data_IF_526286023283
#
_entry.id   IF_526286023283
#
_cell.length_a   1.000
_cell.length_b   1.000
_cell.length_c   1.000
_cell.angle_alpha   90.00
_cell.angle_beta   90.00
_cell.angle_gamma   90.00
#
_symmetry.space_group_name_H-M   'P 1'
#
loop_
_entity.id
_entity.type
_entity.pdbx_description
1 polymer ?
#
# COMPACT_ATOMS: atom_id res chain seq x y z
N UNK A 1 -3.37 10.13 9.03
CA UNK A 1 -3.97 8.94 10.18
C UNK A 1 -2.93 7.84 10.14
N UNK A 2 -2.59 7.26 11.50
CA UNK A 2 -2.42 6.42 11.71
C UNK A 2 -3.26 5.26 12.06
N UNK A 3 -2.94 4.03 10.94
CA UNK A 3 -4.16 3.11 11.30
C UNK A 3 -2.73 2.38 11.60
N UNK A 4 -3.50 1.06 13.16
CA UNK A 4 -2.78 -0.03 14.30
C UNK A 4 -3.64 -1.01 13.31
N UNK A 5 -3.55 -1.58 12.28
CA UNK A 5 -4.27 -3.14 12.95
C UNK A 5 -3.89 -4.60 12.90
N UNK A 6 -4.06 -5.15 13.53
CA UNK A 6 -3.30 -6.68 13.89
C UNK A 6 -4.55 -7.39 13.52
N UNK A 7 -4.20 -8.18 12.33
CA UNK A 7 -4.92 -9.48 11.95
C UNK A 7 -5.73 -10.67 13.09
N UNK A 8 -7.30 -10.90 12.45
CA UNK A 8 -7.90 -11.95 13.31
C UNK A 8 -6.86 -13.13 13.57
N UNK A 9 -6.26 -13.67 14.44
CA UNK A 9 -6.31 -14.76 14.79
C UNK A 9 -7.38 -15.25 15.41
N UNK A 10 -7.76 -16.51 15.84
CA UNK A 10 -8.79 -17.00 16.67
C UNK A 10 -8.34 -17.69 18.21
N UNK A 11 -8.21 -16.63 18.78
CA UNK A 11 -7.83 -16.77 20.03
C UNK A 11 -8.62 -16.92 21.10
N UNK A 12 -8.09 -17.71 21.99
CA UNK A 12 -8.92 -17.56 23.31
C UNK A 12 -8.88 -16.51 23.99
N UNK A 13 -9.96 -15.94 24.77
CA UNK A 13 -9.83 -14.98 26.38
C UNK A 13 -8.20 -14.99 26.31
N UNK A 14 -7.43 -16.23 27.04
CA UNK A 14 -6.40 -16.34 27.96
C UNK A 14 -5.33 -15.76 27.39
N UNK A 15 -5.19 -16.68 26.38
CA UNK A 15 -4.51 -16.35 25.17
C UNK A 15 -3.92 -15.29 24.86
N UNK A 16 -4.99 -14.23 24.45
CA UNK A 16 -5.53 -12.64 24.31
C UNK A 16 -4.54 -12.13 25.10
N UNK A 17 -4.99 -12.22 26.12
CA UNK A 17 -4.31 -11.51 27.55
C UNK A 17 -2.91 -11.85 27.75
N UNK A 18 -2.03 -12.88 27.01
CA UNK A 18 -0.87 -13.16 27.36
C UNK A 18 0.12 -12.19 26.35
N UNK A 19 -0.62 -12.51 24.89
CA UNK A 19 -0.57 -12.00 24.02
C UNK A 19 -0.16 -10.69 23.81
N UNK A 20 -1.48 -9.65 24.46
CA UNK A 20 -1.21 -8.34 24.61
C UNK A 20 -0.35 -8.12 25.80
N UNK A 21 -0.04 -8.74 26.78
CA UNK A 21 1.32 -8.54 27.70
C UNK A 21 2.45 -8.18 27.09
N UNK A 22 2.73 -9.51 25.99
CA UNK A 22 3.93 -9.75 25.57
C UNK A 22 4.30 -8.44 23.91
N UNK A 23 3.54 -8.16 23.66
CA UNK A 23 3.12 -7.36 22.42
C UNK A 23 3.14 -5.87 22.51
N UNK A 24 2.86 -5.55 24.08
CA UNK A 24 2.57 -4.37 23.91
C UNK A 24 3.55 -3.48 24.24
N UNK A 25 4.49 -4.10 25.30
CA UNK A 25 5.74 -3.02 25.55
C UNK A 25 6.27 -2.56 23.52
N UNK A 26 6.40 -3.78 22.63
CA UNK A 26 7.09 -2.91 21.75
C UNK A 26 6.48 -2.41 20.91
N UNK A 27 5.16 -2.67 20.76
CA UNK A 27 4.06 -1.67 19.70
C UNK A 27 4.07 -0.51 20.37
N UNK A 28 4.14 -0.36 21.37
CA UNK A 28 4.28 1.44 22.36
C UNK A 28 5.73 1.39 21.92
N UNK A 29 6.95 1.24 21.78
CA UNK A 29 7.72 1.87 21.38
C UNK A 29 8.09 2.09 20.07
N UNK A 30 7.21 1.55 19.45
CA UNK A 30 7.82 1.22 17.48
C UNK A 30 6.41 2.66 17.56
N UNK A 31 5.60 2.48 17.77
CA UNK A 31 4.78 3.64 17.49
C UNK A 31 4.82 5.12 18.31
N UNK A 32 5.76 4.86 19.17
CA UNK A 32 6.17 6.63 19.89
C UNK A 32 7.16 6.67 19.10
N UNK A 33 8.16 5.67 18.52
CA UNK A 33 9.42 6.78 17.79
C UNK A 33 8.55 6.79 16.33
N UNK A 34 7.86 6.38 15.71
CA UNK A 34 7.03 7.39 14.66
C UNK A 34 6.15 8.43 15.03
N UNK A 35 6.15 8.59 15.71
CA UNK A 35 5.23 9.94 16.60
C UNK A 35 6.28 10.71 16.93
N UNK A 36 7.26 10.04 17.42
CA UNK A 36 8.47 11.59 17.26
C UNK A 36 9.10 11.89 16.33
N UNK A 37 8.87 11.77 15.20
CA UNK A 37 9.39 11.86 14.00
C UNK A 37 8.13 13.22 13.30
N UNK A 38 6.82 13.20 13.87
CA UNK A 38 5.99 13.61 13.34
C UNK A 38 5.83 14.86 14.06
N UNK A 39 5.38 16.31 13.84
CA UNK A 39 4.98 17.43 13.40
C UNK A 39 3.64 17.72 13.17
N UNK A 40 3.01 17.67 14.28
CA UNK A 40 1.66 18.23 14.19
C UNK A 40 0.76 19.45 15.09
N UNK A 41 0.07 19.84 14.73
CA UNK A 41 -0.77 21.32 15.45
C UNK A 41 -1.87 20.47 16.57
N UNK A 42 -2.20 19.55 16.23
CA UNK A 42 -3.58 18.67 16.28
C UNK A 42 -3.71 17.37 16.01
N UNK A 43 -4.05 16.26 16.70
CA UNK A 43 -3.74 14.67 16.29
C UNK A 43 -5.33 14.37 16.86
N UNK A 44 -5.87 13.55 16.01
CA UNK A 44 -7.36 12.54 16.37
C UNK A 44 -6.48 11.41 16.31
N UNK A 45 -7.01 10.36 17.08
CA UNK A 45 -6.21 8.90 17.43
C UNK A 45 -7.96 8.55 16.64
N UNK A 46 -7.22 7.50 15.86
CA UNK A 46 -8.48 6.25 15.39
C UNK A 46 -7.71 5.11 16.00
N UNK A 47 -8.19 3.89 16.42
CA UNK A 47 -7.68 3.20 17.03
C UNK A 47 -8.84 2.02 17.14
N UNK A 48 -8.48 0.65 16.91
CA UNK A 48 -9.02 -0.50 17.06
C UNK A 48 -8.70 -1.84 17.59
N UNK A 49 -9.26 -2.17 18.45
CA UNK A 49 -8.59 -3.53 19.61
C UNK A 49 -7.79 -2.98 20.22
N UNK A 50 -6.28 -4.08 19.86
CA UNK A 50 -5.21 -3.90 20.92
C UNK A 50 -4.57 -2.32 20.67
N UNK A 51 -4.92 -1.69 19.29
CA UNK A 51 -4.79 -0.70 19.33
C UNK A 51 -5.11 0.71 19.73
N UNK A 52 -6.51 0.54 20.41
CA UNK A 52 -6.68 1.16 21.35
C UNK A 52 -5.96 1.53 23.13
N UNK A 53 -5.38 0.35 23.10
CA UNK A 53 -4.27 0.63 24.86
C UNK A 53 -3.19 0.93 24.15
N UNK A 54 -2.42 1.11 23.05
CA UNK A 54 -1.44 2.15 22.49
C UNK A 54 -1.59 3.35 22.13
N UNK A 55 -2.89 3.63 21.80
CA UNK A 55 -2.98 5.19 21.55
C UNK A 55 -3.46 5.60 22.69
N UNK A 56 -4.19 4.86 23.88
CA UNK A 56 -4.63 5.48 24.94
C UNK A 56 -3.11 5.50 26.08
N UNK A 57 -2.12 5.09 25.87
CA UNK A 57 -1.20 5.03 26.27
C UNK A 57 -0.37 6.11 26.02
N UNK A 58 -0.16 6.78 24.40
CA UNK A 58 0.70 7.48 23.78
C UNK A 58 0.03 9.21 23.53
N UNK A 59 -0.88 8.96 23.95
CA UNK A 59 -1.72 10.10 23.30
C UNK A 59 -1.41 11.26 24.38
N UNK A 60 -1.73 12.65 24.10
CA UNK A 60 -1.57 13.82 24.98
C UNK A 60 -3.15 14.43 25.50
N UNK A 61 -3.26 14.73 26.76
CA UNK A 61 -4.62 14.49 27.61
C UNK A 61 -5.87 15.33 26.82
N UNK A 62 -4.72 16.39 25.90
CA UNK A 62 -6.04 16.82 25.04
C UNK A 62 -6.32 16.33 23.39
N UNK A 63 -5.75 15.93 23.28
CA UNK A 63 -5.76 14.89 22.08
C UNK A 63 -6.73 13.85 22.44
N UNK A 64 -7.59 13.98 21.22
CA UNK A 64 -9.33 12.81 21.43
C UNK A 64 -8.91 11.52 20.81
N UNK A 65 -9.46 10.53 21.25
CA UNK A 65 -9.69 9.52 20.33
C UNK A 65 -10.73 9.05 20.00
N UNK A 66 -10.84 7.98 19.03
CA UNK A 66 -11.80 7.37 18.28
C UNK A 66 -11.80 5.56 18.76
N UNK A 67 -11.96 4.86 19.44
CA UNK A 67 -11.65 3.86 19.92
C UNK A 67 -12.94 2.52 19.68
N UNK A 68 -12.86 1.60 18.30
CA UNK A 68 -13.10 1.18 18.29
C UNK A 68 -13.13 -0.49 18.81
N UNK A 69 -14.29 -1.23 18.72
CA UNK A 69 -13.66 -2.61 20.42
C UNK A 69 -12.77 -2.35 20.99
N UNK A 70 -12.94 -1.48 21.96
CA UNK A 70 -11.82 -1.60 23.08
C UNK A 70 -11.96 -2.81 23.70
N UNK A 71 -10.73 -3.41 24.30
CA UNK A 71 -10.18 -4.05 24.96
C UNK A 71 -10.08 -3.68 26.73
N UNK A 72 -10.74 -4.34 27.53
CA UNK A 72 -11.13 -3.80 29.23
C UNK A 72 -9.98 -3.28 29.31
N UNK A 73 -8.69 -3.47 28.93
CA UNK A 73 -7.03 -2.72 29.21
C UNK A 73 -7.34 -1.48 28.55
N UNK A 74 -7.88 -0.91 27.99
CA UNK A 74 -8.22 0.17 27.51
C UNK A 74 -8.67 0.94 28.11
N UNK A 75 -10.07 1.22 28.93
CA UNK A 75 -11.04 1.66 30.17
C UNK A 75 -10.12 2.70 30.63
N UNK A 76 -8.78 2.43 31.36
CA UNK A 76 -8.44 3.26 32.32
C UNK A 76 -8.01 4.66 31.59
N UNK A 77 -7.76 4.24 30.27
CA UNK A 77 -7.47 5.65 28.61
C UNK A 77 -8.26 6.14 28.42
N UNK A 78 -9.60 5.74 28.60
CA UNK A 78 -10.68 6.37 27.91
C UNK A 78 -10.97 8.13 28.61
N UNK A 79 -11.35 8.84 27.94
CA UNK A 79 -11.67 10.27 28.30
C UNK A 79 -12.55 10.78 28.33
N UNK A 80 -13.59 11.60 28.36
CA UNK A 80 -14.67 12.45 28.26
C UNK A 80 -15.11 12.70 26.89
N UNK A 81 -13.91 13.34 26.24
CA UNK A 81 -13.94 13.67 25.09
C UNK A 81 -13.72 12.58 23.68
N UNK A 82 -13.97 11.38 24.15
CA UNK A 82 -13.38 10.38 23.15
C UNK A 82 -14.77 9.94 22.48
N UNK A 83 -14.22 8.61 21.42
CA UNK A 83 -16.07 8.19 21.01
C UNK A 83 -15.54 6.94 20.95
N UNK A 84 -16.13 6.20 21.65
CA UNK A 84 -15.75 4.52 22.12
C UNK A 84 -16.97 3.86 21.24
N UNK A 85 -16.80 3.06 20.10
CA UNK A 85 -17.55 2.26 19.30
C UNK A 85 -17.32 0.79 19.60
N UNK A 86 -18.75 0.38 19.93
CA UNK A 86 -18.04 -1.49 20.48
C UNK A 86 -19.85 -2.17 20.10
N UNK A 87 -19.37 -3.09 19.34
CA UNK A 87 -20.04 -4.04 19.30
C UNK A 87 -20.77 -5.51 20.27
N UNK A 88 -22.30 -5.10 20.46
CA UNK A 88 -23.04 -6.24 21.93
C UNK A 88 -23.19 -7.41 21.56
N UNK A 89 -22.61 -7.92 20.90
CA UNK A 89 -21.91 -9.26 20.45
C UNK A 89 -20.81 -9.88 20.52
N UNK A 90 -19.51 -8.77 20.99
CA UNK A 90 -18.42 -8.91 21.01
C UNK A 90 -18.14 -9.99 22.38
N UNK A 91 -17.10 -10.93 22.09
CA UNK A 91 -16.72 -12.15 22.85
C UNK A 91 -15.49 -11.65 23.39
N UNK A 92 -15.10 -10.25 23.39
CA UNK A 92 -14.39 -10.15 24.47
C UNK A 92 -14.68 -9.20 25.17
N UNK A 93 -15.94 -8.67 25.27
CA UNK A 93 -16.34 -7.77 26.16
C UNK A 93 -17.29 -8.74 26.66
N UNK A 94 -17.05 -8.85 28.41
CA UNK A 94 -18.43 -9.72 29.15
C UNK A 94 -19.18 -8.39 29.60
N UNK A 95 -20.04 -8.98 30.26
CA UNK A 95 -21.32 -8.39 31.03
C UNK A 95 -21.14 -7.52 31.63
N UNK A 96 -19.61 -7.04 32.54
CA UNK A 96 -19.34 -6.25 33.15
C UNK A 96 -18.83 -5.36 32.80
N UNK A 97 -17.84 -5.59 31.53
CA UNK A 97 -17.25 -5.15 30.30
C UNK A 97 -18.33 -3.92 29.99
N UNK A 98 -19.43 -5.01 29.40
CA UNK A 98 -20.30 -4.05 28.67
C UNK A 98 -21.62 -3.02 30.15
N UNK A 99 -21.12 -3.54 31.23
CA UNK A 99 -22.24 -2.19 32.42
C UNK A 99 -21.23 -0.96 32.51
N UNK A 100 -19.77 -1.27 32.34
CA UNK A 100 -18.93 -0.32 32.48
C UNK A 100 -19.16 0.76 31.17
N UNK A 101 -18.76 -0.06 30.25
CA UNK A 101 -19.19 0.82 29.04
C UNK A 101 -20.31 2.13 29.12
N UNK A 102 -21.34 1.24 29.49
CA UNK A 102 -22.57 2.11 29.56
C UNK A 102 -22.68 3.20 30.67
N UNK A 103 -21.43 2.99 31.68
CA UNK A 103 -21.13 4.02 32.09
C UNK A 103 -20.14 5.36 31.91
N UNK A 104 -19.58 5.06 30.78
CA UNK A 104 -18.13 5.86 30.98
C UNK A 104 -18.64 7.06 30.38
N UNK A 105 -17.75 8.04 30.59
CA UNK A 105 -17.58 9.38 30.48
C UNK A 105 -17.54 9.92 29.40
N UNK A 106 -16.95 8.50 28.44
CA UNK A 106 -17.07 9.10 26.86
C UNK A 106 -18.45 9.33 26.32
N UNK A 107 -18.65 9.42 24.70
CA UNK A 107 -19.93 9.45 23.54
C UNK A 107 -19.57 7.80 23.61
N UNK A 108 -20.10 6.96 24.01
CA UNK A 108 -20.16 5.22 23.38
C UNK A 108 -21.60 5.15 22.53
N UNK A 109 -21.18 4.72 21.51
CA UNK A 109 -21.93 3.77 19.98
C UNK A 109 -21.80 2.65 20.69
N UNK A 110 -23.01 2.01 20.94
CA UNK A 110 -23.32 0.82 20.75
C UNK A 110 -23.91 0.59 19.78
N UNK A 111 -23.35 -0.83 18.67
CA UNK A 111 -23.42 -1.75 17.38
C UNK A 111 -24.54 -2.96 17.66
N UNK A 112 -25.94 -2.81 17.80
CA UNK A 112 -26.48 -4.04 18.09
C UNK A 112 -26.11 -4.70 16.70
N UNK A 113 -26.09 -6.10 17.52
CA UNK A 113 -26.08 -7.36 17.00
C UNK A 113 -24.59 -7.55 16.58
N UNK A 114 -23.53 -6.60 16.59
CA UNK A 114 -22.12 -6.75 16.04
C UNK A 114 -21.14 -7.45 16.81
N UNK A 115 -20.05 -8.12 16.20
CA UNK A 115 -19.36 -8.95 17.19
C UNK A 115 -17.78 -7.77 17.14
N UNK A 116 -16.60 -8.22 17.43
CA UNK A 116 -15.93 -7.40 17.50
C UNK A 116 -15.07 -7.27 16.26
N UNK A 117 -15.67 -7.49 15.41
CA UNK A 117 -15.07 -6.94 13.84
C UNK A 117 -16.15 -5.67 13.41
N UNK A 118 -17.22 -5.73 14.25
CA UNK A 118 -18.45 -4.77 14.00
C UNK A 118 -18.78 -5.03 12.99
N UNK A 119 -19.36 -6.36 13.01
CA UNK A 119 -20.29 -7.00 11.71
C UNK A 119 -21.02 -7.78 12.50
N UNK A 120 -22.20 -8.32 11.75
CA UNK A 120 -23.62 -9.47 11.88
C UNK A 120 -22.64 -10.91 12.25
N UNK A 121 -23.80 -11.52 12.56
CA UNK A 121 -23.56 -13.10 12.57
C UNK A 121 -23.11 -13.67 11.09
N UNK A 122 -23.68 -12.99 10.21
CA UNK A 122 -23.63 -13.30 8.52
C UNK A 122 -21.94 -12.57 8.01
N UNK A 123 -21.46 -11.56 8.40
CA UNK A 123 -20.49 -11.14 8.51
C UNK A 123 -20.26 -10.22 7.60
N UNK A 124 -21.51 -9.79 7.77
CA UNK A 124 -22.09 -8.44 6.86
C UNK A 124 -21.64 -6.76 8.29
N UNK A 125 -20.72 -6.22 7.45
CA UNK A 125 -20.54 -4.98 8.61
C UNK A 125 -20.87 -3.91 8.24
N UNK A 126 -21.26 -3.90 9.76
CA UNK A 126 -22.35 -2.61 10.70
C UNK A 126 -21.87 -1.60 10.69
N UNK A 127 -21.44 -0.83 9.98
CA UNK A 127 -19.94 0.26 9.67
C UNK A 127 -21.16 1.75 9.92
N UNK A 128 -22.30 1.61 9.02
CA UNK A 128 -22.53 3.19 8.57
C UNK A 128 -22.43 4.08 10.02
N UNK A 129 -23.19 3.52 10.96
CA UNK A 129 -23.51 4.07 12.45
C UNK A 129 -21.65 4.50 12.98
N UNK A 130 -20.73 3.87 12.54
CA UNK A 130 -19.69 4.66 13.40
C UNK A 130 -18.88 5.20 12.48
N UNK A 131 -19.04 5.06 11.21
CA UNK A 131 -18.73 6.27 9.66
C UNK A 131 -19.56 7.22 10.09
N UNK A 132 -20.69 7.47 10.40
CA UNK A 132 -20.90 8.86 10.67
C UNK A 132 -21.02 8.97 11.84
N UNK A 133 -20.95 8.74 12.76
CA UNK A 133 -20.18 9.05 14.51
C UNK A 133 -18.61 9.80 14.48
N UNK A 134 -17.75 9.23 13.58
CA UNK A 134 -16.62 9.80 13.16
C UNK A 134 -16.59 10.72 12.25
N UNK A 135 -17.53 10.92 11.28
CA UNK A 135 -17.34 11.85 10.51
C UNK A 135 -18.11 12.99 11.18
N UNK A 136 -18.74 13.02 12.42
CA UNK A 136 -19.44 14.42 12.92
C UNK A 136 -18.20 14.37 13.67
N UNK A 137 -17.56 13.62 14.25
CA UNK A 137 -16.25 13.88 15.12
C UNK A 137 -14.77 15.22 14.41
N UNK A 138 -14.64 14.25 13.28
CA UNK A 138 -13.74 14.91 12.72
C UNK A 138 -14.46 16.55 11.94
N UNK A 139 -15.53 16.70 11.84
CA UNK A 139 -16.29 17.98 11.91
C UNK A 139 -15.69 18.98 13.03
N UNK A 140 -16.30 18.24 14.21
CA UNK A 140 -15.90 19.16 15.22
C UNK A 140 -14.10 19.61 15.52
N UNK A 141 -13.64 18.56 15.36
CA UNK A 141 -11.99 18.64 15.16
C UNK A 141 -11.38 19.88 14.05
N UNK A 142 -12.11 20.12 13.40
CA UNK A 142 -11.24 20.62 11.94
C UNK A 142 -13.16 21.27 11.16
N UNK A 143 -13.49 22.35 12.36
CA UNK A 143 -14.58 23.45 12.01
C UNK A 143 -13.72 24.06 10.47
N UNK A 144 -14.15 24.17 9.49
CA UNK A 144 -14.57 24.81 8.21
C UNK A 144 -13.62 24.19 7.03
N UNK A 145 -13.60 22.76 7.18
CA UNK A 145 -13.02 21.98 6.19
C UNK A 145 -13.77 20.97 5.26
N UNK A 146 -15.46 21.75 5.30
CA UNK A 146 -16.08 21.14 4.29
C UNK A 146 -17.04 22.04 3.29
N UNK A 147 -15.88 22.73 3.57
CA UNK A 147 -16.42 23.90 2.14
C UNK A 147 -16.14 23.84 0.94
N UNK A 148 -15.54 22.60 0.85
CA UNK A 148 -14.42 21.93 -0.77
C UNK A 148 -15.10 20.97 -0.87
N UNK A 149 -16.53 21.41 -2.03
CA UNK A 149 -17.81 20.43 -2.80
C UNK A 149 -16.71 19.34 -3.12
N UNK A 150 -17.69 18.03 -2.20
CA UNK A 150 -17.90 16.89 -2.69
C UNK A 150 -16.49 15.96 -3.72
N UNK A 151 -15.24 16.84 -3.22
CA UNK A 151 -13.95 15.78 -3.37
C UNK A 151 -14.22 14.18 -2.89
N UNK A 152 -13.98 13.54 -3.81
CA UNK A 152 -13.87 11.89 -3.78
C UNK A 152 -12.28 11.44 -3.14
N UNK A 153 -12.66 11.41 -1.72
CA UNK A 153 -11.90 11.05 -0.85
C UNK A 153 -11.95 9.73 -0.57
N UNK A 154 -11.96 8.94 -1.15
CA UNK A 154 -12.06 7.20 -0.83
C UNK A 154 -10.99 6.81 -1.77
N UNK A 155 -9.82 6.16 -1.08
CA UNK A 155 -8.15 5.61 -1.76
C UNK A 155 -8.36 5.23 -2.94
N UNK A 156 -7.28 5.43 -3.49
CA UNK A 156 -6.75 5.00 -4.64
C UNK A 156 -6.12 3.65 -4.46
N UNK A 157 -6.37 2.76 -4.57
CA UNK A 157 -5.56 1.22 -3.86
C UNK A 157 -4.69 1.07 -4.95
N UNK A 158 -3.77 0.49 -4.48
CA UNK A 158 -2.69 0.16 -5.17
C UNK A 158 -1.79 -1.49 -4.78
N UNK A 159 -1.60 -2.09 -6.06
CA UNK A 159 -1.07 -3.13 -5.41
C UNK A 159 0.16 -4.04 -6.34
N UNK A 160 1.06 -4.77 -5.77
CA UNK A 160 2.15 -5.26 -6.14
C UNK A 160 2.02 -6.82 -6.12
N UNK A 161 3.59 -7.45 -6.65
CA UNK A 161 3.29 -9.11 -6.09
C UNK A 161 4.37 -9.28 -4.90
N UNK A 162 4.39 -8.15 -4.24
CA UNK A 162 5.62 -7.81 -3.25
C UNK A 162 5.52 -6.13 -2.89
N UNK A 163 7.06 -6.16 -2.54
CA UNK A 163 7.54 -4.94 -2.12
C UNK A 163 7.94 -3.63 -2.81
N UNK A 164 8.03 -4.35 -4.76
CA UNK A 164 8.66 -3.53 -5.37
C UNK A 164 7.51 -1.98 -5.70
N UNK A 165 6.44 -2.37 -5.53
CA UNK A 165 5.06 -1.03 -6.31
C UNK A 165 5.26 -0.68 -4.98
N UNK A 166 5.75 -0.62 -3.72
CA UNK A 166 6.26 1.03 -3.18
C UNK A 166 7.24 2.15 -3.83
N UNK A 167 7.90 1.67 -5.08
CA UNK A 167 8.63 2.53 -5.95
C UNK A 167 7.43 3.63 -6.68
N UNK A 168 6.72 2.78 -6.86
CA UNK A 168 5.29 3.38 -7.59
C UNK A 168 4.67 4.41 -6.80
N UNK A 169 3.96 3.35 -5.63
CA UNK A 169 3.45 4.41 -4.32
C UNK A 169 4.23 6.14 -4.43
N UNK A 170 5.61 5.74 -3.64
CA UNK A 170 6.27 7.17 -3.35
C UNK A 170 5.86 8.00 -4.97
N UNK A 171 6.11 7.60 -5.97
CA UNK A 171 5.81 8.57 -7.30
C UNK A 171 4.04 8.75 -7.29
N UNK A 172 3.18 8.39 -7.06
CA UNK A 172 2.19 8.61 -6.45
C UNK A 172 1.89 9.63 -5.28
N UNK A 173 2.47 9.51 -3.93
CA UNK A 173 2.88 10.12 -3.54
C UNK A 173 2.86 11.84 -3.49
N UNK A 174 4.42 11.99 -4.55
CA UNK A 174 4.67 12.71 -4.78
C UNK A 174 4.08 13.78 -6.15
N UNK A 175 2.86 13.17 -6.69
CA UNK A 175 2.50 13.58 -8.07
C UNK A 175 0.81 13.95 -7.24
N UNK A 176 0.66 13.19 -6.13
CA UNK A 176 -1.18 13.78 -5.71
C UNK A 176 -0.99 13.46 -3.88
N UNK A 177 -0.34 14.33 -3.70
CA UNK A 177 -0.08 14.45 -2.56
C UNK A 177 -1.38 14.75 -1.57
N UNK A 178 -2.47 14.97 -2.19
CA UNK A 178 -3.80 15.38 -1.09
C UNK A 178 -5.06 14.14 -1.69
N UNK A 179 -4.48 12.84 -2.37
CA UNK A 179 -4.91 11.26 -1.86
C UNK A 179 -5.26 10.61 -0.92
N UNK A 180 -5.80 10.29 -0.88
CA UNK A 180 -5.48 8.58 -0.23
C UNK A 180 -5.39 7.63 -0.37
N UNK A 181 -4.38 6.52 -0.37
CA UNK A 181 -3.56 5.47 -0.80
C UNK A 181 -3.73 4.28 0.15
N UNK A 182 -4.29 3.12 -0.28
CA UNK A 182 -4.09 1.89 0.19
C UNK A 182 -3.42 1.04 -0.86
N UNK A 183 -1.89 0.91 -0.20
CA UNK A 183 -1.32 -0.21 -0.87
C UNK A 183 -1.42 -1.51 -0.30
N UNK A 184 -1.02 -2.85 -1.83
CA UNK A 184 -1.68 -3.99 -0.93
C UNK A 184 -0.12 -4.92 -1.87
N UNK A 185 0.85 -5.25 -1.04
CA UNK A 185 1.89 -5.95 -1.21
C UNK A 185 1.37 -7.60 -1.14
N UNK A 186 1.28 -8.48 -1.72
CA UNK A 186 1.40 -9.80 -2.15
C UNK A 186 2.88 -10.67 -1.89
N UNK A 187 3.21 -10.77 -0.68
CA UNK A 187 4.74 -11.14 -0.61
C UNK A 187 4.29 -12.65 -0.47
N UNK A 188 3.67 -13.29 0.45
CA UNK A 188 3.41 -14.63 0.66
C UNK A 188 3.13 -15.56 -0.81
N UNK A 189 2.39 -14.66 -1.74
CA UNK A 189 3.11 -15.09 -3.12
C UNK A 189 3.96 -14.88 -4.33
N UNK A 190 4.97 -13.80 -3.46
CA UNK A 190 6.48 -13.38 -4.61
C UNK A 190 7.07 -14.73 -4.44
N UNK A 191 7.80 -14.32 -5.64
CA UNK A 191 7.50 -13.69 -6.52
C UNK A 191 6.60 -14.14 -7.73
N UNK A 192 5.84 -13.12 -8.76
CA UNK A 192 5.03 -13.18 -9.77
C UNK A 192 6.00 -13.56 -11.01
N UNK A 193 7.25 -13.59 -11.12
CA UNK A 193 7.67 -13.46 -12.66
C UNK A 193 8.03 -14.98 -12.62
N UNK A 194 7.43 -16.05 -12.09
CA UNK A 194 8.25 -17.16 -11.57
C UNK A 194 6.63 -18.49 -11.47
N UNK A 195 5.89 -18.07 -11.67
CA UNK A 195 4.02 -18.31 -11.04
C UNK A 195 3.77 -18.65 -12.82
N UNK A 196 2.73 -19.63 -12.72
CA UNK A 196 1.64 -19.60 -13.79
C UNK A 196 0.42 -18.81 -13.95
N UNK A 197 0.27 -18.56 -15.26
CA UNK A 197 -0.41 -17.38 -15.63
C UNK A 197 -1.41 -17.19 -14.59
N UNK A 198 -2.17 -18.40 -14.11
CA UNK A 198 -4.05 -18.41 -14.66
C UNK A 198 -3.32 -18.23 -13.29
N UNK A 199 -2.73 -18.44 -12.18
CA UNK A 199 -2.44 -18.32 -10.59
C UNK A 199 -2.64 -16.79 -10.28
N UNK A 200 -1.29 -16.13 -10.86
CA UNK A 200 -1.16 -14.74 -11.30
C UNK A 200 -2.93 -13.92 -10.74
N UNK A 201 -3.64 -14.46 -12.52
CA UNK A 201 -5.04 -14.22 -12.58
C UNK A 201 -5.77 -13.93 -11.66
N UNK A 202 -5.58 -15.20 -10.90
CA UNK A 202 -6.84 -15.54 -9.90
C UNK A 202 -6.14 -14.79 -8.41
N UNK A 203 -5.05 -14.60 -7.80
CA UNK A 203 -4.18 -13.83 -7.00
C UNK A 203 -4.81 -11.78 -7.34
N UNK A 204 -4.82 -11.50 -8.31
CA UNK A 204 -5.42 -10.17 -9.06
C UNK A 204 -6.52 -10.07 -8.43
N UNK A 205 -7.37 -10.74 -8.98
CA UNK A 205 -9.30 -11.00 -8.83
C UNK A 205 -9.28 -10.75 -7.33
N UNK A 206 -8.75 -12.01 -6.57
CA UNK A 206 -8.86 -11.90 -5.23
C UNK A 206 -8.72 -10.71 -4.44
N UNK A 207 -7.10 -10.03 -5.02
CA UNK A 207 -6.61 -8.49 -4.45
C UNK A 207 -7.61 -7.43 -4.77
N UNK A 208 -8.06 -7.57 -6.38
CA UNK A 208 -9.03 -6.51 -6.90
C UNK A 208 -10.38 -6.55 -5.93
N UNK A 209 -10.89 -7.60 -5.67
CA UNK A 209 -12.36 -7.36 -4.62
C UNK A 209 -12.09 -7.10 -3.52
N UNK A 210 -10.42 -7.54 -3.03
CA UNK A 210 -10.95 -7.07 -1.59
C UNK A 210 -10.26 -5.22 -1.24
N UNK A 211 -9.77 -4.73 -2.21
CA UNK A 211 -9.54 -3.24 -2.43
C UNK A 211 -11.03 -2.66 -3.03
N UNK A 212 -12.19 -3.28 -3.65
CA UNK A 212 -13.46 -3.08 -4.21
C UNK A 212 -14.24 -2.97 -2.68
N UNK A 213 -13.89 -3.94 -1.50
CA UNK A 213 -14.64 -4.34 -0.07
C UNK A 213 -14.21 -2.67 0.17
N UNK A 214 -13.02 -2.33 0.38
CA UNK A 214 -11.95 -1.46 0.92
C UNK A 214 -12.52 -0.12 0.17
N UNK A 215 -13.68 0.12 -0.88
CA UNK A 215 -14.06 1.27 -1.42
C UNK A 215 -13.27 2.37 -2.39
N UNK A 216 -12.40 1.94 -2.70
CA UNK A 216 -11.26 2.35 -3.29
C UNK A 216 -11.95 2.67 -5.17
N UNK A 217 -11.18 4.25 -4.91
CA UNK A 217 -12.10 4.99 -6.31
C UNK A 217 -11.47 4.53 -7.77
N UNK A 218 -10.05 4.13 -8.07
CA UNK A 218 -9.20 3.42 -8.76
C UNK A 218 -8.60 2.20 -8.01
N UNK A 219 -7.56 1.32 -9.37
CA UNK A 219 -6.71 0.47 -8.99
C UNK A 219 -5.83 0.66 -9.57
N UNK A 220 -4.47 0.79 -9.10
CA UNK A 220 -3.39 1.08 -9.66
C UNK A 220 -2.84 -0.38 -9.95
N UNK A 221 -2.08 -1.54 -11.04
CA UNK A 221 -1.70 -2.51 -10.75
C UNK A 221 -0.08 -2.07 -10.93
N UNK A 222 0.87 -2.18 -9.62
CA UNK A 222 2.44 -1.66 -10.10
C UNK A 222 3.00 -2.81 -10.15
N UNK A 223 2.46 -3.74 -10.46
CA UNK A 223 3.71 -4.89 -10.67
C UNK A 223 3.20 -5.25 -12.79
N UNK A 224 4.51 -5.40 -13.01
CA UNK A 224 4.20 -5.34 -14.47
C UNK A 224 4.19 -6.65 -15.00
N UNK A 225 4.29 -7.39 -14.00
CA UNK A 225 3.94 -9.22 -14.22
C UNK A 225 2.40 -9.18 -14.37
N UNK A 226 1.60 -8.81 -13.19
CA UNK A 226 -0.21 -8.94 -13.22
C UNK A 226 -0.37 -8.25 -14.13
N UNK A 227 0.50 -6.88 -14.67
CA UNK A 227 -0.65 -5.88 -15.81
C UNK A 227 -0.49 -6.71 -17.12
N UNK A 228 0.93 -7.07 -17.13
CA UNK A 228 1.16 -8.15 -18.71
C UNK A 228 0.03 -9.60 -18.30
N UNK A 229 -0.48 -10.10 -17.46
CA UNK A 229 -1.05 -11.43 -17.44
C UNK A 229 -2.48 -10.82 -17.12
N UNK A 230 -3.39 -10.09 -16.13
CA UNK A 230 -4.77 -9.70 -16.53
C UNK A 230 -5.12 -8.21 -16.27
N UNK A 231 -4.52 -7.17 -16.57
CA UNK A 231 -5.33 -5.95 -16.66
C UNK A 231 -6.43 -5.76 -17.63
N UNK A 232 -6.02 -6.58 -18.62
CA UNK A 232 -7.01 -6.16 -19.82
C UNK A 232 -8.81 -7.42 -19.21
N UNK A 233 -8.36 -8.21 -18.43
CA UNK A 233 -9.38 -8.61 -17.82
C UNK A 233 -10.18 -8.29 -17.10
N UNK A 234 -9.20 -7.58 -15.77
CA UNK A 234 -9.49 -7.16 -14.52
C UNK A 234 -10.71 -5.46 -14.98
N UNK A 235 -10.14 -4.86 -16.34
CA UNK A 235 -10.82 -3.88 -17.11
C UNK A 235 -12.19 -4.40 -17.32
N UNK A 236 -12.31 -5.35 -18.15
CA UNK A 236 -13.21 -6.17 -18.27
C UNK A 236 -14.80 -6.76 -17.35
N UNK A 237 -14.03 -7.36 -15.99
CA UNK A 237 -14.50 -7.63 -15.27
C UNK A 237 -15.01 -6.39 -13.80
N UNK A 238 -14.64 -4.90 -13.89
CA UNK A 238 -14.75 -3.96 -12.93
C UNK A 238 -15.18 -2.45 -13.84
N UNK A 239 -15.57 -2.45 -15.28
CA UNK A 239 -16.26 -1.91 -15.97
C UNK A 239 -16.24 -0.18 -15.50
N UNK A 240 -16.70 -0.13 -14.28
CA UNK A 240 -17.08 1.27 -13.40
C UNK A 240 -15.86 1.68 -13.34
N UNK A 241 -14.80 1.05 -12.77
CA UNK A 241 -13.62 1.01 -11.65
C UNK A 241 -12.35 1.46 -12.87
N UNK A 242 -11.69 2.39 -12.44
CA UNK A 242 -10.32 3.19 -12.97
C UNK A 242 -9.93 1.89 -12.65
N UNK A 243 -9.18 0.92 -13.19
CA UNK A 243 -7.93 -0.14 -13.38
C UNK A 243 -6.73 0.64 -14.31
N UNK A 244 -5.62 1.45 -13.47
CA UNK A 244 -4.48 1.14 -14.28
C UNK A 244 -3.03 0.22 -14.05
N UNK A 245 -2.72 -0.33 -15.56
CA UNK A 245 -1.58 -0.80 -15.17
C UNK A 245 -0.12 -0.65 -15.50
N UNK A 246 1.07 -0.70 -15.43
CA UNK A 246 2.27 -0.42 -15.92
C UNK A 246 2.18 0.20 -17.04
N UNK A 247 3.10 1.47 -17.12
CA UNK A 247 2.98 1.97 -18.32
C UNK A 247 4.49 1.15 -19.01
N UNK A 248 4.59 0.97 -20.29
CA UNK A 248 5.11 0.32 -21.01
C UNK A 248 6.35 1.73 -20.98
N UNK A 249 7.77 1.36 -19.83
CA UNK A 249 9.25 1.92 -19.96
C UNK A 249 9.73 2.01 -21.77
N UNK A 250 9.94 0.98 -22.02
CA UNK A 250 10.64 0.42 -23.38
C UNK A 250 9.66 1.53 -24.68
N UNK A 251 8.73 1.85 -24.73
CA UNK A 251 8.04 2.90 -25.47
C UNK A 251 8.27 4.15 -25.05
N UNK A 252 9.11 4.46 -23.93
CA UNK A 252 9.33 5.74 -23.88
C UNK A 252 11.17 5.67 -24.05
N UNK A 253 11.61 5.16 -24.05
CA UNK A 253 13.03 4.55 -24.16
C UNK A 253 13.17 4.75 -26.08
N UNK A 254 12.45 3.82 -26.36
CA UNK A 254 12.04 3.88 -27.57
C UNK A 254 11.92 5.82 -28.65
N UNK A 255 10.92 6.02 -28.49
CA UNK A 255 10.53 7.49 -28.38
C UNK A 255 11.72 8.83 -28.29
N UNK A 256 12.83 8.17 -27.47
CA UNK A 256 13.61 9.29 -27.55
C UNK A 256 14.99 9.83 -28.44
N UNK A 257 14.84 9.17 -29.55
CA UNK A 257 15.37 9.15 -31.12
C UNK A 257 15.40 8.03 -31.62
N UNK A 258 16.09 8.12 -33.16
CA UNK A 258 16.01 7.20 -34.13
C UNK A 258 17.68 6.33 -33.70
N UNK A 259 17.49 4.60 -33.46
CA UNK A 259 18.14 3.88 -33.90
C UNK A 259 19.07 3.92 -32.08
N UNK A 260 17.99 3.53 -31.56
CA UNK A 260 18.34 3.52 -30.15
C UNK A 260 18.57 1.76 -29.66
N UNK A 261 19.86 1.98 -28.61
CA UNK A 261 20.38 0.86 -28.07
C UNK A 261 19.93 0.52 -26.92
N UNK A 262 18.85 -0.24 -26.94
CA UNK A 262 18.18 -0.41 -25.20
C UNK A 262 18.56 -1.69 -24.51
N UNK A 263 18.81 -1.58 -23.50
CA UNK A 263 18.70 -2.73 -22.73
C UNK A 263 17.47 -3.02 -21.71
N UNK A 264 16.51 -3.74 -21.89
CA UNK A 264 15.31 -4.22 -21.57
C UNK A 264 15.49 -5.25 -19.96
N UNK A 265 15.94 -4.66 -18.71
CA UNK A 265 15.62 -5.47 -17.61
C UNK A 265 14.35 -5.82 -17.59
N UNK A 266 13.64 -6.87 -17.04
CA UNK A 266 12.55 -7.18 -16.82
C UNK A 266 12.74 -8.89 -15.85
N UNK A 267 11.54 -9.36 -15.17
CA UNK A 267 11.51 -10.99 -14.96
C UNK A 267 11.20 -11.55 -15.96
N UNK A 268 11.68 -12.91 -16.41
CA UNK A 268 11.28 -13.58 -17.47
C UNK A 268 9.86 -13.99 -18.35
N UNK A 269 8.88 -13.77 -17.14
CA UNK A 269 7.88 -13.57 -17.49
C UNK A 269 7.34 -12.88 -18.70
N UNK A 270 7.48 -11.59 -17.56
CA UNK A 270 7.35 -10.13 -18.62
C UNK A 270 8.00 -10.14 -19.56
N UNK A 271 9.08 -10.86 -20.23
CA UNK A 271 9.95 -10.91 -21.64
C UNK A 271 9.18 -11.60 -22.52
N UNK A 272 8.41 -12.47 -21.72
CA UNK A 272 7.91 -13.52 -22.82
C UNK A 272 6.62 -13.47 -23.06
N UNK A 273 5.89 -12.53 -22.21
CA UNK A 273 4.44 -11.98 -22.22
C UNK A 273 3.93 -11.44 -24.02
N UNK A 274 2.70 -11.96 -24.56
CA UNK A 274 2.22 -11.31 -25.89
C UNK A 274 2.52 -10.20 -25.90
N UNK A 275 1.92 -9.01 -24.80
CA UNK A 275 1.89 -7.57 -25.00
C UNK A 275 3.42 -7.19 -25.16
N UNK A 276 4.42 -7.53 -24.33
CA UNK A 276 5.73 -7.39 -24.88
C UNK A 276 6.47 -7.90 -26.11
N UNK A 277 6.26 -8.93 -26.59
CA UNK A 277 6.29 -9.15 -27.92
C UNK A 277 6.06 -8.37 -28.30
N UNK A 278 4.62 -8.17 -28.71
CA UNK A 278 4.29 -6.91 -29.55
C UNK A 278 4.52 -5.63 -29.70
N UNK A 279 5.10 -5.26 -28.28
CA UNK A 279 5.55 -3.82 -28.18
C UNK A 279 7.14 -3.84 -28.91
N UNK A 280 7.82 -5.20 -28.75
CA UNK A 280 9.11 -5.31 -29.43
C UNK A 280 9.01 -5.33 -30.99
N UNK A 281 8.24 -6.18 -31.50
CA UNK A 281 7.80 -6.34 -33.04
C UNK A 281 7.80 -4.67 -33.33
N UNK A 282 7.04 -3.75 -32.71
CA UNK A 282 6.69 -2.12 -33.17
C UNK A 282 7.74 -1.66 -33.24
N UNK A 283 9.36 -1.90 -32.43
CA UNK A 283 10.30 -0.99 -32.10
C UNK A 283 11.38 -2.13 -32.39
N UNK A 284 11.56 -2.97 -33.04
CA UNK A 284 13.02 -3.76 -33.56
C UNK A 284 13.51 -3.80 -34.57
N UNK A 285 12.71 -2.85 -35.62
CA UNK A 285 13.09 -2.55 -36.88
C UNK A 285 13.85 -1.55 -36.89
N UNK A 286 13.51 -0.22 -36.35
CA UNK A 286 14.66 0.62 -36.02
C UNK A 286 15.94 0.83 -34.71
N UNK A 287 15.35 0.31 -33.66
CA UNK A 287 16.10 -0.07 -32.42
C UNK A 287 16.68 -1.35 -32.25
N UNK A 288 18.19 -1.08 -31.63
CA UNK A 288 18.45 -2.19 -31.07
C UNK A 288 18.32 -2.44 -29.58
N UNK A 289 17.37 -3.63 -29.44
CA UNK A 289 16.42 -4.17 -27.73
C UNK A 289 17.16 -5.21 -27.74
N UNK A 290 17.60 -5.55 -26.17
CA UNK A 290 18.39 -6.84 -25.80
C UNK A 290 17.55 -6.87 -24.72
N UNK A 291 17.32 -7.91 -24.61
CA UNK A 291 16.11 -8.70 -23.44
C UNK A 291 17.09 -8.97 -22.38
N UNK A 292 17.28 -8.60 -20.98
CA UNK A 292 17.72 -9.08 -19.57
C UNK A 292 16.96 -9.73 -18.74
N UNK A 293 16.97 -10.72 -18.50
CA UNK A 293 16.20 -11.00 -17.10
C UNK A 293 16.75 -11.30 -16.04
N UNK A 294 16.56 -10.64 -15.04
CA UNK A 294 17.02 -10.32 -13.78
C UNK A 294 16.51 -10.45 -12.66
N UNK A 295 16.34 -12.24 -12.35
CA UNK A 295 15.47 -12.89 -11.30
C UNK A 295 15.61 -12.43 -9.58
N UNK A 296 17.17 -12.10 -9.82
CA UNK A 296 18.26 -12.14 -8.56
C UNK A 296 17.43 -10.80 -7.56
N UNK A 297 17.54 -9.52 -9.09
CA UNK A 297 17.32 -8.09 -7.84
C UNK A 297 15.77 -8.09 -7.49
N UNK A 298 14.27 -9.39 -7.76
CA UNK A 298 13.60 -9.06 -6.98
C UNK A 298 13.70 -10.03 -5.90
N UNK A 299 14.27 -10.83 -5.69
CA UNK A 299 14.69 -11.62 -4.07
C UNK A 299 15.51 -10.76 -3.61
N UNK A 300 16.82 -9.83 -3.99
CA UNK A 300 17.25 -9.06 -3.02
C UNK A 300 16.37 -7.54 -2.48
N UNK A 301 15.62 -7.43 -2.79
CA UNK A 301 14.74 -6.31 -2.38
C UNK A 301 13.84 -7.25 -1.40
N UNK A 302 12.57 -7.96 -1.80
CA UNK A 302 11.76 -8.81 -1.03
C UNK A 302 12.67 -9.99 0.13
N UNK A 303 14.07 -9.82 0.20
CA UNK A 303 15.01 -10.59 1.25
C UNK A 303 15.49 -9.34 2.13
N UNK A 304 14.98 -7.71 2.37
CA UNK A 304 15.42 -6.51 2.69
C UNK A 304 16.77 -6.12 2.63
N UNK A 305 17.85 -6.41 1.81
CA UNK A 305 19.08 -6.85 1.25
C UNK A 305 19.78 -5.64 0.26
N UNK A 306 18.96 -4.55 0.47
CA UNK A 306 19.53 -3.36 -0.60
C UNK A 306 20.50 -2.60 0.23
N UNK A 307 20.47 -2.73 1.41
CA UNK A 307 21.77 -2.38 1.83
C UNK A 307 23.35 -2.68 1.85
N UNK A 308 23.08 -4.23 1.01
CA UNK A 308 24.36 -5.00 0.40
C UNK A 308 25.11 -4.39 -1.22
N UNK A 309 26.03 -3.16 -0.22
CA UNK A 309 26.29 -2.87 -1.47
C UNK A 309 26.88 -3.02 -2.56
N UNK A 310 27.90 -4.15 -1.75
CA UNK A 310 28.67 -5.03 -2.76
C UNK A 310 28.38 -6.39 -3.72
N UNK A 311 27.73 -6.39 -3.24
CA UNK A 311 26.68 -7.36 -3.82
C UNK A 311 25.73 -7.27 -4.91
N UNK A 312 24.86 -5.63 -4.35
CA UNK A 312 24.33 -5.73 -5.36
C UNK A 312 25.11 -5.07 -6.76
N UNK A 313 26.65 -4.27 -6.59
CA UNK A 313 27.21 -3.88 -7.53
C UNK A 313 27.73 -5.27 -8.25
N UNK A 314 28.46 -6.55 -7.57
CA UNK A 314 28.40 -7.51 -8.45
C UNK A 314 27.50 -8.33 -8.98
N UNK A 315 25.98 -8.12 -8.43
CA UNK A 315 25.21 -9.24 -9.03
C UNK A 315 24.64 -7.73 -10.59
N UNK A 316 24.69 -6.67 -10.66
CA UNK A 316 24.42 -5.78 -11.74
C UNK A 316 25.37 -5.60 -12.78
N UNK A 317 26.67 -6.00 -12.21
CA UNK A 317 27.79 -5.82 -13.12
C UNK A 317 27.84 -7.65 -14.02
N UNK A 318 27.85 -8.90 -13.42
CA UNK A 318 27.15 -9.90 -13.77
C UNK A 318 26.34 -9.86 -14.91
N UNK A 319 24.68 -9.01 -14.77
CA UNK A 319 24.10 -8.63 -15.49
C UNK A 319 24.74 -7.98 -17.13
N UNK A 320 25.40 -7.20 -16.42
CA UNK A 320 25.61 -5.91 -17.67
C UNK A 320 27.11 -6.95 -18.27
N UNK A 321 27.56 -7.18 -17.97
CA UNK A 321 28.65 -7.90 -18.66
C UNK A 321 28.61 -8.38 -20.02
N UNK A 322 27.54 -8.97 -20.48
CA UNK A 322 27.49 -9.38 -21.95
C UNK A 322 27.06 -7.59 -22.74
N UNK A 323 27.10 -6.49 -22.37
CA UNK A 323 26.59 -5.34 -23.04
C UNK A 323 28.15 -4.28 -23.18
N UNK A 324 28.34 -3.81 -24.14
CA UNK A 324 29.19 -2.49 -24.16
C UNK A 324 28.55 -1.49 -23.58
N UNK A 325 28.39 -0.88 -22.55
CA UNK A 325 28.05 -0.02 -22.44
C UNK A 325 28.02 1.46 -22.46
N UNK A 326 29.04 1.35 -23.39
CA UNK A 326 29.79 2.79 -23.97
C UNK A 326 28.62 3.23 -25.09
N UNK A 327 27.88 1.54 -25.82
CA UNK A 327 27.53 2.23 -26.61
C UNK A 327 25.60 1.83 -26.83
N UNK A 328 25.33 1.62 -25.07
CA UNK A 328 23.89 1.59 -24.45
C UNK A 328 23.71 2.90 -24.01
N UNK A 329 21.98 3.19 -25.36
CA UNK A 329 21.55 4.74 -25.11
C UNK A 329 20.87 4.79 -23.51
N UNK A 330 19.99 3.93 -23.22
CA UNK A 330 19.38 4.04 -21.84
C UNK A 330 18.99 2.10 -21.70
N UNK A 331 19.03 2.09 -20.51
CA UNK A 331 18.47 0.75 -19.45
C UNK A 331 16.88 1.43 -19.31
N UNK A 332 16.19 0.17 -19.27
CA UNK A 332 14.67 0.10 -19.06
C UNK A 332 14.82 -0.88 -18.11
N UNK A 333 13.97 -0.03 -16.77
CA UNK A 333 13.66 -0.54 -15.55
C UNK A 333 12.32 -1.17 -15.75
N UNK A 334 12.26 -2.33 -16.50
CA UNK A 334 11.14 -3.53 -16.32
C UNK A 334 10.17 -4.33 -15.28
N UNK A 335 10.87 -3.77 -14.03
CA UNK A 335 9.95 -4.17 -12.76
C UNK A 335 10.22 -3.18 -12.04
N UNK A 336 9.20 -3.30 -11.38
CA UNK A 336 9.11 -2.04 -9.95
C UNK A 336 10.06 -1.55 -9.25
N UNK A 337 10.45 -3.01 -8.51
CA UNK A 337 11.65 -3.95 -7.89
C UNK A 337 13.04 -3.03 -8.16
N UNK A 338 13.15 -3.14 -9.59
CA UNK A 338 14.76 -2.59 -10.01
C UNK A 338 14.94 -0.74 -9.82
N UNK A 339 13.91 0.04 -9.41
CA UNK A 339 13.86 1.15 -9.52
C UNK A 339 15.15 1.76 -7.70
N UNK A 340 14.64 0.49 -7.13
CA UNK A 340 15.84 0.98 -6.08
C UNK A 340 16.99 0.44 -6.19
N UNK A 341 17.36 0.09 -7.71
CA UNK A 341 18.71 0.11 -8.07
C UNK A 341 19.41 1.08 -8.70
N UNK A 342 18.30 2.03 -8.64
CA UNK A 342 19.30 3.46 -9.88
C UNK A 342 20.00 4.05 -9.22
N UNK A 343 20.21 4.58 -7.23
CA UNK A 343 21.53 4.73 -7.48
C UNK A 343 22.95 3.60 -7.87
N UNK A 344 22.87 2.54 -7.22
CA UNK A 344 23.73 1.73 -7.23
C UNK A 344 24.27 1.81 -8.82
N UNK A 345 22.85 1.36 -9.99
CA UNK A 345 23.21 1.58 -11.88
C UNK A 345 23.99 2.66 -11.85
N UNK A 346 23.56 3.91 -11.47
CA UNK A 346 24.14 5.20 -11.56
C UNK A 346 25.85 5.22 -11.23
N UNK A 347 26.12 4.75 -10.62
CA UNK A 347 27.73 4.43 -9.95
C UNK A 347 28.47 3.76 -11.57
N UNK A 348 27.64 2.70 -11.55
CA UNK A 348 28.48 1.40 -12.54
C UNK A 348 28.02 1.60 -14.20
N UNK A 349 27.20 3.16 -14.45
CA UNK A 349 26.69 3.20 -15.94
C UNK A 349 27.92 4.49 -16.22
N UNK A 350 28.04 4.68 -17.74
CA UNK A 350 28.60 5.76 -18.15
C UNK A 350 27.46 6.73 -18.24
N UNK A 351 27.37 8.09 -17.86
CA UNK A 351 26.67 9.27 -17.82
C UNK A 351 25.49 9.57 -18.57
N UNK A 352 26.03 9.24 -19.88
CA UNK A 352 24.88 9.11 -21.16
C UNK A 352 23.47 8.50 -21.33
N UNK A 353 24.17 7.08 -20.30
CA UNK A 353 22.94 6.01 -20.25
C UNK A 353 21.61 6.09 -19.79
N UNK A 354 20.68 6.31 -20.19
CA UNK A 354 19.02 7.41 -19.16
C UNK A 354 18.51 5.52 -18.49
N UNK A 355 18.19 6.37 -17.58
CA UNK A 355 17.70 4.61 -16.46
C UNK A 355 16.61 5.28 -16.80
N UNK A 356 15.14 4.78 -16.89
CA UNK A 356 13.88 4.42 -17.63
C UNK A 356 13.12 3.56 -17.14
N UNK A 357 11.95 4.14 -16.42
CA UNK A 357 10.98 3.22 -16.14
C UNK A 357 9.52 3.69 -16.40
N UNK A 358 8.48 2.99 -15.71
CA UNK A 358 7.18 3.09 -16.41
C UNK A 358 6.37 3.96 -15.18
N UNK A 359 7.36 4.06 -14.08
CA UNK A 359 6.11 4.83 -12.69
C UNK A 359 5.79 5.82 -12.69
N UNK A 360 6.61 6.93 -13.45
CA UNK A 360 5.41 7.93 -13.62
C UNK A 360 4.81 8.17 -14.51
N UNK A 361 5.07 7.51 -15.56
CA UNK A 361 3.73 7.86 -16.86
C UNK A 361 2.54 7.05 -16.20
N UNK A 362 2.80 5.98 -15.88
CA UNK A 362 1.24 5.17 -14.67
C UNK A 362 0.67 6.04 -13.85
N UNK A 363 1.05 7.31 -13.14
CA UNK A 363 0.90 7.96 -12.14
C UNK A 363 0.30 9.02 -13.36
N UNK A 364 0.92 9.60 -14.18
CA UNK A 364 0.42 10.81 -14.87
C UNK A 364 -0.76 9.91 -15.45
N UNK A 365 -0.96 8.77 -16.27
CA UNK A 365 -2.26 8.07 -16.60
C UNK A 365 -3.44 7.92 -15.74
N UNK A 366 -3.12 7.68 -14.52
CA UNK A 366 -4.34 7.54 -13.42
C UNK A 366 -4.64 9.21 -12.95
N UNK A 367 -3.72 10.25 -13.08
CA UNK A 367 -4.44 11.51 -12.72
C UNK A 367 -4.83 11.98 -14.11
N UNK A 368 -4.84 11.70 -15.25
CA UNK A 368 -5.54 12.03 -16.01
C UNK A 368 -6.97 11.51 -16.14
N UNK A 369 -7.43 10.28 -15.81
CA UNK A 369 -8.26 9.24 -15.56
C UNK A 369 -9.21 9.78 -14.51
N UNK A 370 -8.51 10.29 -12.94
CA UNK A 370 -9.14 11.04 -11.88
C UNK A 370 -9.63 12.01 -12.00
N UNK A 371 -9.19 13.04 -13.17
CA UNK A 371 -9.24 14.59 -13.32
C UNK A 371 -10.92 14.54 -14.75
N UNK A 372 -10.43 13.61 -15.05
CA UNK A 372 -11.90 13.30 -16.16
C UNK A 372 -13.29 13.12 -16.05
N UNK A 373 -13.24 11.78 -14.76
CA UNK A 373 -13.59 11.64 -14.00
C UNK A 373 -14.83 12.42 -12.54
N UNK A 374 -13.66 13.91 -12.42
CA UNK A 374 -14.02 14.80 -11.15
C UNK A 374 -13.48 14.30 -9.89
N UNK A 375 -12.59 13.31 -9.95
CA UNK A 375 -11.98 12.50 -8.75
C UNK A 375 -11.12 12.66 -8.05
N UNK A 376 -10.64 13.31 -8.85
CA UNK A 376 -8.88 14.13 -7.96
C UNK A 376 -9.36 14.65 -6.84
N UNK A 377 -8.43 14.58 -5.95
CA UNK A 377 -8.63 15.19 -4.40
C UNK A 377 -7.23 17.02 -4.46
N UNK A 378 -7.81 17.66 -4.39
CA UNK A 378 -6.75 18.63 -4.81
C UNK A 378 -6.63 19.50 -3.63
N UNK A 379 -6.78 19.31 -2.35
CA UNK A 379 -7.00 19.93 -1.15
C UNK A 379 -6.87 18.75 0.10
N UNK A 380 -6.82 19.08 1.48
CA UNK A 380 -6.50 18.42 2.47
C UNK A 380 -5.29 17.63 2.82
N UNK A 381 -4.59 16.85 3.15
CA UNK A 381 -4.09 15.93 3.72
C UNK A 381 -4.20 14.62 3.13
N UNK A 382 -3.60 14.06 1.93
CA UNK A 382 -3.47 12.27 1.85
C UNK A 382 -3.09 11.31 2.90
N UNK A 383 -3.50 10.32 2.97
CA UNK A 383 -2.82 8.92 4.05
C UNK A 383 -2.60 7.92 3.03
N UNK A 384 -1.65 7.27 3.89
CA UNK A 384 -1.15 5.97 3.13
C UNK A 384 -2.02 4.77 4.46
N UNK A 385 -2.28 3.64 3.88
CA UNK A 385 -2.66 2.41 4.45
C UNK A 385 -1.75 1.24 3.81
N UNK A 386 -0.93 0.73 4.32
CA UNK A 386 0.03 -0.59 3.76
C UNK A 386 -0.73 -1.55 4.61
N UNK A 387 -0.81 -2.73 3.62
CA UNK A 387 -1.15 -4.04 3.65
C UNK A 387 -0.33 -4.94 3.06
N UNK A 388 0.01 -5.89 3.85
CA UNK A 388 0.47 -7.68 3.36
C UNK A 388 0.21 -8.71 3.13
N UNK A 389 0.16 -9.43 2.14
CA UNK A 389 -0.12 -10.56 2.20
C UNK A 389 0.15 -11.58 3.24
N UNK A 390 1.77 -11.51 3.85
CA UNK A 390 2.39 -12.09 4.20
C UNK A 390 2.26 -11.38 5.95
N UNK A 391 2.14 -12.69 7.03
CA UNK A 391 2.23 -12.13 8.27
C UNK A 391 4.01 -11.74 8.78
N UNK A 392 4.54 -11.92 7.95
CA UNK A 392 6.06 -11.65 8.23
C UNK A 392 5.99 -9.96 9.00
N UNK A 393 6.33 -9.78 10.11
CA UNK A 393 5.91 -8.12 10.83
C UNK A 393 6.80 -7.03 10.13
N UNK A 394 8.26 -7.99 9.60
CA UNK A 394 9.47 -7.07 8.93
C UNK A 394 9.23 -6.63 8.15
N UNK A 395 8.02 -6.86 7.07
CA UNK A 395 7.90 -6.70 5.26
C UNK A 395 7.23 -5.76 5.54
N UNK A 396 6.32 -4.78 6.75
CA UNK A 396 5.54 -4.03 6.85
C UNK A 396 7.02 -2.70 7.24
N UNK A 397 7.87 -3.24 8.07
CA UNK A 397 8.92 -2.62 8.50
C UNK A 397 9.75 -1.70 6.93
N UNK A 398 10.46 -2.71 6.56
CA UNK A 398 10.61 -2.69 4.78
C UNK A 398 10.23 -1.91 3.94
N UNK A 399 8.75 -1.85 3.86
CA UNK A 399 7.84 -1.21 3.29
C UNK A 399 7.71 0.75 3.42
N UNK A 400 7.87 0.60 4.83
CA UNK A 400 8.43 2.09 5.48
C UNK A 400 9.37 3.02 5.33
N UNK A 401 10.58 1.63 5.23
CA UNK A 401 11.54 1.99 4.98
C UNK A 401 11.89 2.24 3.40
N UNK A 402 11.47 1.51 2.21
CA UNK A 402 11.57 1.67 1.18
C UNK A 402 10.54 2.98 0.64
N UNK A 403 9.37 2.72 1.21
CA UNK A 403 8.66 4.49 1.10
C UNK A 403 9.29 5.72 1.61
N UNK A 404 10.33 5.41 2.47
CA UNK A 404 10.84 6.82 2.72
C UNK A 404 12.33 7.01 2.07
N UNK A 405 13.11 6.55 1.54
CA UNK A 405 14.35 6.40 0.84
C UNK A 405 13.66 7.00 -0.33
#
# INVERSE_FOLDING_TARGET
>A
MLCLSFGELPIDRQRMKDSVAACLPIAHERAKAILDQLSYARRLWIAKSFGTIVAGMLRKAQERCVMLTPLRQTFPYIHEDDLVCYGDQDPFLDEEDLGWLKQCPASCLRVPGADHSLADADHQPLHEAVFSAVGALLDEVSPGQRAAKDEDIRPIGIFDSGLGGISVLRELRRCLPHEHFLYYGDSAHAPYGVRERADIRRLCIDICTHMIECRVKAIVIACNTATSACVNELRALYPQLPIVGMEPALKVAAERGAHQRIIVMATQLTLKEQKFARLMERFQNEHTIWKQPCPRLVELVEEGRLHERDTLKETLTAYLAPYDLTQVDSIVLGCTHFVFYRPVLRELLPAHVALIDGNRGTVLHLMDLLKQRGALCTQGHGGIVIENSSADPQLLDRSLELLEE
#
